data_IF_939615373460
#
_entry.id   IF_939615373460
#
_cell.length_a   1.000
_cell.length_b   1.000
_cell.length_c   1.000
_cell.angle_alpha   90.00
_cell.angle_beta   90.00
_cell.angle_gamma   90.00
#
_symmetry.space_group_name_H-M   'P 1'
#
loop_
_entity.id
_entity.type
_entity.pdbx_description
1 polymer ?
#
# COMPACT_ATOMS: atom_id res chain seq x y z
N UNK A 1 -0.97 7.92 -8.71
CA UNK A 1 -0.52 7.97 -10.19
C UNK A 1 0.56 6.69 -10.12
N UNK A 2 1.19 6.70 -11.47
CA UNK A 2 1.75 5.50 -11.88
C UNK A 2 2.80 5.34 -10.69
N UNK A 3 3.06 4.08 -10.54
CA UNK A 3 4.44 3.63 -9.95
C UNK A 3 5.90 4.77 -9.83
N UNK A 4 7.11 4.79 -9.16
CA UNK A 4 7.99 5.89 -9.61
C UNK A 4 8.72 4.53 -10.40
N UNK A 5 10.02 5.06 -11.30
CA UNK A 5 10.55 4.40 -12.34
C UNK A 5 11.14 2.91 -11.42
N UNK A 6 11.40 3.33 -10.05
CA UNK A 6 12.49 2.57 -9.03
C UNK A 6 11.82 1.33 -8.94
N UNK A 7 10.40 1.20 -8.61
CA UNK A 7 9.59 0.61 -8.11
C UNK A 7 8.46 -0.28 -9.27
N UNK A 8 8.84 0.42 -10.67
CA UNK A 8 8.33 0.01 -11.88
C UNK A 8 8.44 -1.73 -12.30
N UNK A 9 6.80 -2.28 -12.41
CA UNK A 9 6.43 -3.83 -12.68
C UNK A 9 7.00 -4.28 -10.95
N UNK A 10 6.75 -3.89 -9.80
CA UNK A 10 6.75 -4.53 -8.75
C UNK A 10 5.69 -4.35 -7.87
N UNK A 11 5.15 -5.10 -7.31
CA UNK A 11 4.05 -4.93 -6.32
C UNK A 11 4.34 -3.97 -4.69
N UNK A 12 3.23 -3.47 -4.82
CA UNK A 12 3.05 -2.22 -3.70
C UNK A 12 1.71 -2.21 -3.16
N UNK A 13 1.86 -1.84 -2.01
CA UNK A 13 0.53 -1.81 -1.12
C UNK A 13 0.07 -0.44 -1.04
N UNK A 14 -1.29 -0.39 -1.59
CA UNK A 14 -1.95 1.29 -2.15
C UNK A 14 -1.29 2.11 -0.82
N UNK A 15 -1.41 3.40 -1.38
CA UNK A 15 -0.89 4.20 -0.45
C UNK A 15 -0.68 5.75 -0.76
N UNK A 16 -0.36 6.89 -0.34
CA UNK A 16 0.16 7.94 -0.62
C UNK A 16 0.48 9.18 0.45
N UNK A 17 0.43 10.16 0.16
CA UNK A 17 0.80 11.54 1.62
C UNK A 17 -0.78 11.43 1.98
N UNK A 18 -0.28 11.73 3.28
CA UNK A 18 -1.44 12.33 3.97
C UNK A 18 -1.80 14.02 3.75
N UNK A 19 -3.03 14.49 3.40
CA UNK A 19 -3.38 15.38 3.34
C UNK A 19 -3.46 16.55 4.29
N UNK A 20 -2.41 17.84 4.38
CA UNK A 20 -2.85 18.73 5.27
C UNK A 20 -3.95 18.85 6.33
N UNK A 21 -3.85 18.85 7.19
CA UNK A 21 -5.20 18.46 7.80
C UNK A 21 -6.18 17.15 8.21
N UNK A 22 -5.90 15.89 7.37
CA UNK A 22 -6.44 14.70 7.22
C UNK A 22 -5.65 14.13 8.45
N UNK A 23 -6.44 13.33 9.02
CA UNK A 23 -6.16 11.93 9.81
C UNK A 23 -5.66 10.74 8.83
N UNK A 24 -4.47 10.18 9.45
CA UNK A 24 -3.93 9.11 8.94
C UNK A 24 -4.66 8.35 8.71
N UNK A 25 -5.73 7.53 9.16
CA UNK A 25 -6.59 6.62 8.80
C UNK A 25 -7.63 6.89 7.71
N UNK A 26 -8.32 8.00 7.77
CA UNK A 26 -9.34 8.90 6.45
C UNK A 26 -8.21 8.93 5.19
N UNK A 27 -6.65 8.82 5.36
CA UNK A 27 -5.79 9.02 4.55
C UNK A 27 -5.69 7.51 3.69
N UNK A 28 -5.51 6.47 4.15
CA UNK A 28 -5.55 5.21 4.60
C UNK A 28 -6.57 4.67 3.42
N UNK A 29 -7.77 4.97 3.84
CA UNK A 29 -9.29 4.11 3.56
C UNK A 29 -9.35 5.04 2.14
N UNK A 30 -8.84 6.40 2.03
CA UNK A 30 -8.77 7.48 0.91
C UNK A 30 -8.52 6.88 -0.37
N UNK A 31 -6.99 6.79 -0.11
CA UNK A 31 -5.70 6.24 -0.97
C UNK A 31 -6.36 4.87 -1.57
N UNK A 32 -6.70 3.87 -0.61
CA UNK A 32 -7.26 3.19 -1.10
C UNK A 32 -8.22 2.92 -1.94
N UNK A 33 -8.92 3.53 -1.92
CA UNK A 33 -10.57 3.80 -2.39
C UNK A 33 -10.02 4.52 -4.18
N UNK A 34 -9.26 5.70 -3.82
CA UNK A 34 -8.72 5.76 -5.25
C UNK A 34 -7.87 5.05 -6.12
N UNK A 35 -6.74 4.40 -5.91
CA UNK A 35 -6.06 3.26 -6.19
C UNK A 35 -6.74 2.35 -7.05
N UNK A 36 -7.68 1.63 -5.97
CA UNK A 36 -8.01 0.06 -6.17
C UNK A 36 -9.72 0.46 -6.03
N UNK A 37 -9.92 1.48 -6.13
CA UNK A 37 -11.48 1.19 -6.58
C UNK A 37 -12.74 0.43 -4.99
N UNK A 38 -12.10 0.01 -4.23
CA UNK A 38 -12.15 -0.78 -3.05
C UNK A 38 -12.26 -0.39 -1.77
N UNK A 39 -13.68 0.02 -1.42
CA UNK A 39 -13.84 0.88 -0.05
C UNK A 39 -13.48 -0.90 1.12
N UNK A 40 -12.67 0.49 2.35
CA UNK A 40 -12.09 -0.17 3.51
C UNK A 40 -12.74 0.70 4.94
N UNK A 41 -12.65 -0.35 5.55
CA UNK A 41 -13.31 0.17 6.98
C UNK A 41 -12.10 -0.38 8.32
N UNK A 42 -12.24 0.08 8.94
CA UNK A 42 -11.55 -0.05 10.57
C UNK A 42 -10.47 0.07 10.34
N UNK A 43 -9.68 0.53 9.95
CA UNK A 43 -8.31 0.52 9.89
C UNK A 43 -7.78 0.83 11.19
N UNK A 44 -6.50 -0.05 11.17
CA UNK A 44 -5.75 -0.38 12.46
C UNK A 44 -4.34 -0.53 12.07
N UNK A 45 -3.28 0.36 12.87
CA UNK A 45 -1.84 0.61 12.90
C UNK A 45 -1.45 -0.73 12.89
N UNK A 46 -0.60 -1.41 11.86
CA UNK A 46 0.27 -2.39 12.26
C UNK A 46 1.92 -1.93 11.74
N UNK A 47 1.96 -1.43 12.04
CA UNK A 47 3.34 -1.14 12.08
C UNK A 47 4.05 0.66 11.40
N UNK A 48 5.14 1.01 11.80
CA UNK A 48 5.70 2.31 11.26
C UNK A 48 6.81 2.34 10.82
N UNK A 49 7.43 2.52 9.67
CA UNK A 49 8.80 2.08 9.06
C UNK A 49 9.21 3.87 8.56
N UNK A 50 9.89 4.00 9.28
CA UNK A 50 10.89 5.15 9.65
C UNK A 50 12.20 5.78 9.34
N UNK A 51 13.15 4.74 8.69
CA UNK A 51 14.45 4.36 8.19
C UNK A 51 15.01 5.16 7.32
N UNK A 52 15.67 6.02 7.52
CA UNK A 52 16.77 7.32 6.67
C UNK A 52 16.67 6.44 5.20
N UNK A 53 16.71 6.80 4.34
CA UNK A 53 16.57 6.21 2.86
C UNK A 53 15.68 5.59 2.45
N UNK A 54 14.55 5.08 3.00
CA UNK A 54 14.14 3.97 2.48
C UNK A 54 13.11 4.33 1.11
N UNK A 55 12.76 5.75 1.34
CA UNK A 55 12.51 6.22 0.29
C UNK A 55 13.50 7.31 -1.02
N UNK A 56 14.03 6.61 -1.96
CA UNK A 56 15.12 7.56 -2.68
C UNK A 56 14.98 8.76 -3.06
N UNK A 57 13.45 9.40 -2.97
CA UNK A 57 12.94 10.72 -3.17
C UNK A 57 13.39 11.81 -1.91
N UNK A 58 12.34 11.24 -0.96
CA UNK A 58 12.74 12.17 0.48
C UNK A 58 12.48 11.41 1.52
N UNK A 59 12.82 11.72 2.43
CA UNK A 59 12.58 11.05 3.83
C UNK A 59 11.31 10.67 4.09
N UNK A 60 10.71 9.85 4.14
CA UNK A 60 9.37 9.19 3.86
C UNK A 60 9.28 8.74 5.54
N UNK A 61 7.98 9.02 6.56
CA UNK A 61 7.87 8.04 7.27
C UNK A 61 6.28 7.17 6.87
N UNK A 62 6.51 5.58 6.81
CA UNK A 62 5.40 5.17 6.25
C UNK A 62 4.32 4.13 7.07
N UNK A 63 3.42 4.89 7.31
CA UNK A 63 2.23 4.09 8.33
C UNK A 63 1.48 3.03 7.76
N UNK A 64 1.63 1.70 8.13
CA UNK A 64 1.00 0.79 7.45
C UNK A 64 -0.15 0.23 8.64
N UNK A 65 -1.29 -0.03 7.21
CA UNK A 65 -2.66 -0.19 8.24
C UNK A 65 -3.42 -1.58 7.94
N UNK A 66 -3.90 -2.37 8.62
CA UNK A 66 -4.76 -3.51 8.49
C UNK A 66 -5.81 -2.75 8.29
N UNK A 67 -7.03 -3.47 6.91
CA UNK A 67 -8.06 -2.66 7.03
C UNK A 67 -8.64 -3.57 6.08
N UNK A 68 -10.20 -3.72 7.18
CA UNK A 68 -11.00 -4.87 6.40
C UNK A 68 -11.69 -4.22 5.41
N UNK A 69 -12.11 -4.95 4.27
CA UNK A 69 -12.19 -4.84 2.79
C UNK A 69 -13.26 -6.39 2.48
N UNK A 70 -14.18 -5.98 1.33
CA UNK A 70 -14.90 -6.94 0.68
C UNK A 70 -14.31 -7.59 -0.01
N UNK A 71 -13.75 -8.96 -0.04
CA UNK A 71 -12.78 -9.28 -0.96
C UNK A 71 -13.48 -10.18 -2.15
N UNK A 72 -14.58 -10.18 -2.08
CA UNK A 72 -15.43 -10.59 -3.43
C UNK A 72 -15.85 -9.35 -4.48
N UNK A 73 -15.15 -7.51 -4.03
CA UNK A 73 -15.11 -6.36 -4.71
C UNK A 73 -14.19 -7.03 -5.73
N UNK A 74 -14.09 -6.89 -6.71
CA UNK A 74 -12.84 -6.68 -7.99
C UNK A 74 -12.18 -5.56 -7.72
N UNK A 75 -10.98 -5.08 -7.23
CA UNK A 75 -9.63 -4.06 -7.66
C UNK A 75 -9.86 -3.46 -9.23
N UNK A 76 -10.12 -2.45 -9.41
CA UNK A 76 -9.62 -1.73 -10.33
C UNK A 76 -8.53 0.06 -10.14
N UNK A 77 -7.63 -0.73 -10.61
CA UNK A 77 -6.59 0.69 -11.25
C UNK A 77 -6.83 2.01 -11.15
N UNK A 78 -6.37 2.90 -10.63
CA UNK A 78 -6.55 3.99 -10.85
C UNK A 78 -6.31 4.55 -12.33
N UNK A 79 -5.27 3.64 -12.97
CA UNK A 79 -4.37 4.27 -14.53
C UNK A 79 -5.34 3.32 -15.32
N UNK A 80 -5.45 1.78 -15.02
CA UNK A 80 -5.77 0.90 -16.03
C UNK A 80 -6.51 -0.62 -14.58
N UNK A 81 -7.38 -1.18 -15.41
CA UNK A 81 -7.46 -2.60 -14.65
C UNK A 81 -6.36 -3.94 -14.28
N UNK A 82 -5.61 -3.54 -14.65
CA UNK A 82 -4.32 -4.48 -14.29
C UNK A 82 -3.40 -3.95 -13.22
N UNK A 83 -3.68 -2.59 -12.66
CA UNK A 83 -2.44 -1.85 -11.35
C UNK A 83 -3.09 -2.12 -10.32
N UNK A 84 -4.18 -2.96 -10.10
CA UNK A 84 -4.52 -3.83 -8.95
C UNK A 84 -4.97 -4.66 -8.82
N UNK A 85 -4.38 -5.17 -7.94
CA UNK A 85 -5.35 -6.46 -7.60
C UNK A 85 -5.58 -7.26 -6.53
N UNK A 86 -6.24 -8.34 -6.15
CA UNK A 86 -5.76 -8.92 -5.00
C UNK A 86 -4.78 -10.10 -4.94
N UNK A 87 -3.95 -10.23 -4.07
CA UNK A 87 -2.72 -10.93 -4.08
C UNK A 87 -2.51 -11.33 -2.63
N UNK A 88 -2.38 -12.90 -2.76
CA UNK A 88 -1.92 -13.54 -1.36
C UNK A 88 -0.89 -13.10 -0.90
N UNK A 89 -0.57 -13.81 0.14
CA UNK A 89 0.39 -13.25 1.13
C UNK A 89 1.59 -13.99 0.91
N UNK A 90 1.20 -15.50 0.55
CA UNK A 90 2.59 -16.47 0.35
C UNK A 90 2.54 -15.74 -1.47
N UNK A 91 2.09 -15.03 -2.22
CA UNK A 91 2.39 -15.28 -3.61
C UNK A 91 3.72 -14.04 -3.75
N UNK A 92 3.87 -12.97 -2.62
CA UNK A 92 5.01 -11.82 -2.30
C UNK A 92 6.19 -12.81 -1.62
N UNK A 93 7.29 -11.87 -2.53
CA UNK A 93 8.78 -11.78 -1.93
C UNK A 93 9.37 -11.06 -1.95
N UNK A 94 10.77 -11.31 -2.27
CA UNK A 94 11.90 -10.29 -2.54
C UNK A 94 11.88 -9.66 -3.91
N UNK A 95 11.48 -10.76 -4.70
CA UNK A 95 11.19 -10.87 -6.29
C UNK A 95 10.59 -9.57 -6.95
N UNK A 96 9.14 -10.00 -6.20
CA UNK A 96 8.34 -9.06 -6.92
C UNK A 96 7.51 -8.12 -5.88
N UNK A 97 8.27 -7.92 -4.92
CA UNK A 97 7.64 -6.46 -3.74
C UNK A 97 8.72 -5.40 -3.80
N UNK A 98 8.00 -3.99 -3.89
CA UNK A 98 8.46 -3.12 -4.15
C UNK A 98 9.11 -2.40 -2.72
N UNK A 99 10.57 -1.86 -2.68
CA UNK A 99 10.65 -1.53 -1.67
C UNK A 99 10.99 -1.99 -0.36
N UNK A 100 10.90 -1.33 0.67
CA UNK A 100 10.37 -1.95 2.52
C UNK A 100 9.35 -2.84 2.48
N UNK A 101 8.32 -2.61 1.30
CA UNK A 101 7.06 -3.37 1.80
C UNK A 101 7.66 -4.76 2.06
N UNK A 102 8.39 -5.83 1.71
CA UNK A 102 8.79 -7.21 1.89
C UNK A 102 8.70 -6.78 3.79
N UNK A 103 9.13 -6.35 4.53
CA UNK A 103 9.44 -5.80 5.82
C UNK A 103 7.76 -6.56 6.52
N UNK A 104 6.55 -5.60 5.97
CA UNK A 104 5.49 -5.75 6.23
C UNK A 104 4.89 -6.99 5.24
N UNK A 105 5.44 -7.45 4.75
CA UNK A 105 4.81 -8.68 4.25
C UNK A 105 5.38 -10.23 5.32
N UNK A 106 6.72 -9.55 5.43
CA UNK A 106 7.14 -11.04 6.24
C UNK A 106 6.33 -10.92 7.52
N UNK A 107 6.15 -9.87 8.17
CA UNK A 107 5.36 -9.67 9.62
C UNK A 107 4.14 -10.54 9.47
N UNK A 108 3.32 -10.30 8.07
CA UNK A 108 1.93 -10.69 7.99
C UNK A 108 2.22 -12.39 7.68
N UNK A 109 3.14 -12.85 7.61
CA UNK A 109 3.83 -14.60 7.48
C UNK A 109 3.47 -14.75 8.79
N UNK A 110 4.04 -14.35 9.26
CA UNK A 110 4.00 -14.57 11.09
C UNK A 110 2.67 -15.21 11.56
#
# INVERSE_FOLDING_TARGET
>A
GPEPAVWAGLWAFPGGFVDYGEDPEDAVLREMLEETGVSGENPRILDVLGTPGRDPRKHCVGLFYLVDADLDATPVGADDAESAAWVTIDALSAENVASDHLIIVDMLRQ
#
